data_IF_085109262531
#
_entry.id   IF_085109262531
#
_cell.length_a   1.000
_cell.length_b   1.000
_cell.length_c   1.000
_cell.angle_alpha   90.00
_cell.angle_beta   90.00
_cell.angle_gamma   90.00
#
_symmetry.space_group_name_H-M   'P 1'
#
loop_
_entity.id
_entity.type
_entity.pdbx_description
1 polymer ?
#
# COMPACT_ATOMS: atom_id res chain seq x y z
N UNK A 1 -1.25 -1.83 -29.05
CA UNK A 1 -0.62 -0.80 -30.54
C UNK A 1 0.25 -0.09 -29.47
N UNK A 2 1.53 -0.55 -31.10
CA UNK A 2 3.44 -0.20 -30.71
C UNK A 2 3.19 1.31 -30.42
N UNK A 3 3.56 1.70 -29.68
CA UNK A 3 4.73 2.95 -29.01
C UNK A 3 5.87 3.07 -29.68
N UNK A 4 5.68 3.01 -31.21
CA UNK A 4 7.10 3.50 -31.73
C UNK A 4 6.90 5.06 -32.12
N UNK A 5 8.19 5.32 -32.68
CA UNK A 5 8.10 6.54 -33.14
C UNK A 5 7.22 7.45 -34.14
N UNK A 6 6.59 6.11 -34.65
CA UNK A 6 5.50 6.58 -35.86
C UNK A 6 4.18 6.55 -35.43
N UNK A 7 3.89 6.52 -33.88
CA UNK A 7 2.57 6.62 -33.40
C UNK A 7 2.37 7.74 -33.12
N UNK A 8 1.10 8.11 -33.82
CA UNK A 8 0.16 9.50 -33.30
C UNK A 8 0.16 10.04 -31.74
N UNK A 9 1.10 10.96 -31.07
CA UNK A 9 1.19 11.38 -30.01
C UNK A 9 -0.42 11.85 -29.09
N UNK A 10 -1.49 11.44 -29.50
CA UNK A 10 -2.57 11.65 -29.15
C UNK A 10 -3.25 12.18 -27.83
N UNK A 11 -3.38 13.51 -27.49
CA UNK A 11 -3.52 14.19 -26.18
C UNK A 11 -4.76 12.99 -25.33
N UNK A 12 -4.19 12.93 -24.15
CA UNK A 12 -5.16 12.34 -23.09
C UNK A 12 -6.74 12.92 -23.18
N UNK A 13 -7.83 12.14 -22.62
CA UNK A 13 -8.72 12.45 -22.54
C UNK A 13 -8.78 13.00 -21.14
N UNK A 14 -9.54 14.24 -20.90
CA UNK A 14 -9.53 15.40 -19.50
C UNK A 14 -10.23 14.56 -18.87
N UNK A 15 -10.06 14.02 -17.68
CA UNK A 15 -10.93 13.94 -16.65
C UNK A 15 -11.54 14.88 -15.87
N UNK A 16 -13.53 14.92 -15.84
CA UNK A 16 -13.90 14.84 -15.25
C UNK A 16 -14.29 15.39 -13.40
N UNK A 17 -13.50 17.06 -12.98
CA UNK A 17 -13.41 17.44 -11.85
C UNK A 17 -14.52 17.02 -10.29
N UNK A 18 -15.63 17.23 -11.16
CA UNK A 18 -16.27 16.51 -9.89
C UNK A 18 -16.60 14.47 -10.41
N UNK A 19 -16.27 14.19 -9.53
CA UNK A 19 -16.37 12.56 -9.05
C UNK A 19 -15.92 12.05 -8.36
N UNK A 20 -16.37 10.84 -7.93
CA UNK A 20 -16.20 10.68 -6.54
C UNK A 20 -14.74 10.45 -5.97
N UNK A 21 -14.72 11.17 -5.01
CA UNK A 21 -13.23 10.58 -4.22
C UNK A 21 -13.18 9.80 -3.03
N UNK A 22 -12.04 9.29 -2.57
CA UNK A 22 -11.96 8.46 -1.27
C UNK A 22 -10.87 8.84 -0.66
N UNK A 23 -11.35 9.40 0.63
CA UNK A 23 -10.07 10.40 1.43
C UNK A 23 -9.48 9.08 2.44
N UNK A 24 -8.19 8.94 2.30
CA UNK A 24 -7.30 8.10 3.80
C UNK A 24 -6.41 8.80 4.24
N UNK A 25 -6.36 8.35 5.51
CA UNK A 25 -4.94 9.15 6.53
C UNK A 25 -4.04 8.62 5.68
N UNK A 26 -3.03 9.42 5.66
CA UNK A 26 -1.52 8.95 5.27
C UNK A 26 -0.76 8.95 5.76
N UNK A 27 -0.70 7.69 6.06
CA UNK A 27 0.53 7.14 6.89
C UNK A 27 1.92 6.87 6.37
N UNK A 28 3.12 7.54 7.61
CA UNK A 28 4.12 8.00 7.45
C UNK A 28 5.44 6.43 7.93
N UNK A 29 5.56 6.11 6.49
CA UNK A 29 5.95 4.97 6.69
C UNK A 29 6.82 4.22 5.34
N UNK A 30 7.04 3.48 4.54
CA UNK A 30 7.66 2.93 3.69
C UNK A 30 6.45 2.69 2.59
N UNK A 31 6.53 3.06 1.15
CA UNK A 31 5.71 1.70 0.21
C UNK A 31 6.06 0.43 0.06
N UNK A 32 5.73 -0.42 0.38
CA UNK A 32 5.70 -1.61 0.40
C UNK A 32 4.55 -2.51 -0.66
N UNK A 33 4.83 -3.60 -1.40
CA UNK A 33 4.74 -4.62 -2.37
C UNK A 33 4.41 -5.85 -1.99
N UNK A 34 3.35 -6.55 -1.71
CA UNK A 34 3.45 -7.76 -1.72
C UNK A 34 2.27 -8.41 -2.87
N UNK A 35 3.85 -9.20 -4.07
CA UNK A 35 2.96 -10.08 -5.38
C UNK A 35 2.84 -11.35 -4.99
N UNK A 36 1.69 -11.32 -5.14
CA UNK A 36 1.18 -13.09 -5.55
C UNK A 36 0.85 -13.64 -6.55
N UNK A 37 1.44 -14.92 -6.73
CA UNK A 37 1.30 -15.02 -8.02
C UNK A 37 0.29 -16.86 -7.54
N UNK A 38 -0.29 -17.17 -8.83
CA UNK A 38 -0.95 -18.56 -8.19
C UNK A 38 0.18 -19.66 -9.57
N UNK A 39 0.44 -20.41 -9.01
CA UNK A 39 1.71 -21.15 -10.08
C UNK A 39 0.81 -22.36 -10.64
N UNK A 40 0.08 -23.14 -9.98
CA UNK A 40 -0.60 -24.29 -10.49
C UNK A 40 -0.73 -25.48 -9.12
N UNK A 41 -1.15 -26.37 -9.46
CA UNK A 41 -1.83 -27.04 -8.83
C UNK A 41 -0.77 -27.37 -7.37
N UNK A 42 -0.92 -27.75 -6.15
CA UNK A 42 0.00 -28.26 -5.13
C UNK A 42 -0.36 -29.64 -5.30
N UNK A 43 0.43 -30.61 -4.50
CA UNK A 43 0.33 -31.96 -4.24
C UNK A 43 -0.82 -31.87 -2.74
N UNK A 44 -1.56 -32.31 -2.47
CA UNK A 44 -2.19 -32.84 -1.15
C UNK A 44 -1.49 -32.95 -0.06
N UNK A 45 -0.16 -33.43 0.42
CA UNK A 45 0.97 -33.18 1.12
C UNK A 45 1.95 -32.11 1.26
N UNK A 46 1.48 -31.52 0.52
CA UNK A 46 1.87 -30.14 0.58
C UNK A 46 1.27 -29.11 1.33
N UNK A 47 0.30 -29.18 1.30
CA UNK A 47 -0.83 -28.36 2.31
C UNK A 47 -0.26 -27.59 3.50
N UNK A 48 -0.44 -26.12 3.18
CA UNK A 48 -0.13 -25.19 4.40
C UNK A 48 1.71 -25.25 4.44
N UNK A 49 2.44 -25.86 3.64
CA UNK A 49 3.47 -25.59 3.76
C UNK A 49 4.25 -24.23 3.26
N UNK A 50 5.16 -24.23 3.68
CA UNK A 50 5.83 -23.03 2.98
C UNK A 50 7.27 -22.89 2.75
N UNK A 51 7.80 -22.98 1.68
CA UNK A 51 9.19 -22.94 1.56
C UNK A 51 10.02 -21.77 0.57
N UNK A 52 11.47 -21.71 0.79
CA UNK A 52 11.68 -20.40 0.65
C UNK A 52 12.90 -21.16 -1.15
N UNK A 53 12.47 -20.05 -2.01
CA UNK A 53 13.72 -20.14 -2.99
C UNK A 53 14.59 -19.12 -3.02
N UNK A 54 16.11 -19.41 -3.15
CA UNK A 54 17.11 -17.99 -2.87
C UNK A 54 16.92 -17.58 -4.95
N UNK A 55 16.62 -18.16 -5.50
CA UNK A 55 16.91 -18.21 -6.68
C UNK A 55 15.90 -16.94 -7.22
N UNK A 56 14.85 -17.56 -6.84
CA UNK A 56 13.52 -16.36 -7.48
C UNK A 56 13.46 -15.10 -6.48
N UNK A 57 13.92 -15.33 -5.02
CA UNK A 57 13.74 -14.64 -3.54
C UNK A 57 12.42 -14.74 -3.77
N UNK A 58 11.58 -15.90 -3.30
CA UNK A 58 10.18 -16.25 -3.54
C UNK A 58 9.76 -16.97 -2.47
N UNK A 59 9.09 -16.41 -1.31
CA UNK A 59 8.19 -17.91 -0.74
C UNK A 59 6.88 -18.62 -1.54
N UNK A 60 7.00 -19.81 -1.46
CA UNK A 60 6.22 -20.69 -2.03
C UNK A 60 5.22 -21.32 -1.06
N UNK A 61 3.81 -21.42 -1.56
CA UNK A 61 3.31 -21.88 -0.21
C UNK A 61 2.05 -22.71 -0.95
N UNK A 62 1.68 -23.44 -0.64
CA UNK A 62 0.10 -24.38 -0.50
C UNK A 62 -0.61 -23.76 -0.24
N UNK A 63 -2.07 -23.75 -0.36
CA UNK A 63 -3.07 -23.28 0.38
C UNK A 63 -4.42 -24.00 -0.83
N UNK A 64 -5.40 -24.44 -0.28
CA UNK A 64 -6.24 -24.92 -1.36
C UNK A 64 -6.12 -25.74 -2.73
N UNK A 65 -5.12 -26.70 -2.49
CA UNK A 65 -4.65 -27.27 -3.66
C UNK A 65 -4.19 -26.10 -4.51
N UNK A 66 -3.71 -25.25 -4.04
CA UNK A 66 -2.91 -24.53 -5.47
C UNK A 66 -1.48 -24.01 -4.51
N UNK A 67 -0.38 -24.29 -5.50
CA UNK A 67 0.56 -23.46 -5.27
C UNK A 67 0.71 -21.82 -5.63
N UNK A 68 1.01 -21.05 -4.63
CA UNK A 68 1.32 -19.66 -4.42
C UNK A 68 2.54 -19.16 -4.40
N UNK A 69 3.33 -18.53 -5.39
CA UNK A 69 4.30 -17.63 -5.18
C UNK A 69 3.87 -16.25 -4.69
N UNK A 70 4.85 -15.81 -3.54
CA UNK A 70 5.00 -14.76 -2.69
C UNK A 70 6.07 -14.13 -2.82
N UNK A 71 6.14 -12.33 -3.48
CA UNK A 71 7.21 -12.01 -3.21
C UNK A 71 7.03 -10.13 -2.73
N UNK A 72 8.36 -9.86 -2.47
CA UNK A 72 8.15 -8.53 -1.56
C UNK A 72 9.31 -7.76 -2.60
N UNK A 73 8.11 -6.40 -2.68
CA UNK A 73 8.72 -5.36 -3.38
C UNK A 73 8.71 -3.73 -2.64
N UNK A 74 9.17 -2.82 -2.84
CA UNK A 74 9.05 -1.36 -2.41
C UNK A 74 8.65 -0.78 -3.62
N UNK A 75 8.74 0.60 -3.31
CA UNK A 75 8.46 1.55 -4.55
C UNK A 75 9.30 1.48 -5.68
N UNK A 76 10.62 1.35 -5.61
CA UNK A 76 11.34 0.98 -7.32
C UNK A 76 11.82 -0.25 -7.33
N UNK A 77 11.81 -1.19 -6.54
CA UNK A 77 12.40 -2.53 -7.03
C UNK A 77 11.95 -3.50 -6.11
N UNK A 78 12.16 -4.89 -6.31
CA UNK A 78 12.08 -5.96 -5.67
C UNK A 78 12.83 -5.55 -4.71
N UNK A 79 12.49 -6.75 -3.17
CA UNK A 79 13.69 -6.56 -2.36
C UNK A 79 13.65 -8.05 -1.56
N UNK A 80 14.60 -8.36 -1.10
CA UNK A 80 15.24 -9.37 -0.13
C UNK A 80 15.42 -9.29 1.42
N UNK A 81 15.14 -10.12 2.05
CA UNK A 81 16.04 -10.53 3.32
C UNK A 81 17.63 -9.82 3.67
N UNK A 82 17.89 -9.98 2.21
CA UNK A 82 19.60 -9.92 2.67
C UNK A 82 19.44 -8.37 2.07
N UNK A 83 18.20 -7.92 0.89
CA UNK A 83 18.40 -6.42 0.81
C UNK A 83 17.32 -5.96 1.15
N UNK A 84 17.03 -5.47 2.68
CA UNK A 84 15.29 -5.17 2.51
C UNK A 84 15.33 -3.67 2.82
N UNK A 85 13.56 -3.85 2.65
CA UNK A 85 13.01 -2.40 3.50
C UNK A 85 12.18 -2.33 4.34
N UNK A 86 13.38 -2.39 5.70
CA UNK A 86 12.92 -2.43 6.79
C UNK A 86 12.35 -3.64 7.51
N UNK A 87 12.85 -4.75 6.89
CA UNK A 87 12.10 -5.84 7.25
C UNK A 87 11.24 -6.56 6.93
N UNK A 88 10.76 -5.64 5.71
CA UNK A 88 9.52 -5.94 5.20
C UNK A 88 9.52 -7.16 4.18
N UNK A 89 11.01 -7.36 3.88
CA UNK A 89 11.09 -8.93 2.83
C UNK A 89 11.16 -9.76 3.60
N UNK A 90 11.51 -9.74 4.52
CA UNK A 90 11.53 -10.84 5.85
C UNK A 90 10.20 -11.02 6.46
N UNK A 91 9.31 -10.40 6.60
CA UNK A 91 8.39 -10.41 7.12
C UNK A 91 7.22 -11.02 6.15
N UNK A 92 7.08 -10.30 5.06
CA UNK A 92 6.29 -11.52 4.02
C UNK A 92 6.53 -12.58 3.60
N UNK A 93 8.04 -12.91 3.86
CA UNK A 93 8.22 -14.47 3.31
C UNK A 93 7.84 -15.17 4.48
N UNK A 94 8.08 -14.83 6.00
CA UNK A 94 7.55 -15.66 7.25
C UNK A 94 5.98 -15.78 7.51
N UNK A 95 5.24 -14.64 6.77
CA UNK A 95 3.79 -14.26 6.27
C UNK A 95 3.36 -15.08 5.40
N UNK A 96 3.82 -15.67 4.43
CA UNK A 96 3.64 -16.40 3.18
C UNK A 96 2.07 -16.72 2.88
N UNK A 97 1.86 -17.73 3.55
CA UNK A 97 0.53 -18.70 3.62
C UNK A 97 -0.22 -17.74 3.85
N UNK A 98 -0.30 -16.83 4.66
CA UNK A 98 -1.20 -15.80 5.46
C UNK A 98 -1.69 -14.34 4.27
N UNK A 99 -0.40 -14.40 3.99
CA UNK A 99 -0.79 -13.12 2.74
C UNK A 99 -1.53 -13.62 1.38
N UNK A 100 -1.48 -14.98 0.86
CA UNK A 100 -1.64 -16.06 -0.02
C UNK A 100 -3.32 -15.75 -0.32
N UNK A 101 -4.00 -15.24 0.88
CA UNK A 101 -5.32 -15.28 1.25
C UNK A 101 -6.43 -14.08 0.76
N UNK A 102 -4.84 -13.25 0.23
CA UNK A 102 -5.16 -12.15 -0.63
C UNK A 102 -5.81 -12.33 -2.37
N UNK A 103 -5.35 -13.49 -2.10
CA UNK A 103 -5.42 -14.03 -3.99
C UNK A 103 -4.24 -13.20 -5.14
N UNK A 104 -4.33 -13.80 -5.94
CA UNK A 104 -3.32 -13.38 -7.19
C UNK A 104 -3.45 -11.76 -7.30
N UNK A 105 -2.40 -11.07 -7.43
CA UNK A 105 -2.27 -9.84 -7.92
C UNK A 105 -0.99 -9.13 -7.65
N UNK A 106 -0.95 -7.68 -7.49
CA UNK A 106 -0.63 -6.71 -6.46
C UNK A 106 -0.63 -6.10 -5.65
N UNK A 107 -0.49 -6.21 -4.30
CA UNK A 107 -0.90 -5.56 -3.04
C UNK A 107 0.22 -4.70 -3.17
N UNK A 108 -0.43 -3.36 -3.09
CA UNK A 108 0.48 -2.35 -2.38
C UNK A 108 0.24 -1.63 -1.58
N UNK A 109 0.53 -1.38 -0.19
CA UNK A 109 0.24 -0.50 1.03
C UNK A 109 1.58 -0.07 1.69
N UNK A 110 1.28 0.55 2.86
CA UNK A 110 2.18 1.22 3.53
C UNK A 110 3.04 -0.13 4.77
N UNK A 111 4.15 0.03 4.64
CA UNK A 111 5.32 -1.14 5.83
C UNK A 111 5.33 0.21 6.43
N UNK A 112 4.84 0.21 7.79
CA UNK A 112 5.11 1.03 8.81
C UNK A 112 4.85 0.94 10.68
N UNK A 113 5.46 1.55 11.44
CA UNK A 113 5.53 1.53 12.80
C UNK A 113 6.96 1.63 12.89
N UNK A 114 7.41 0.17 14.07
CA UNK A 114 8.38 0.54 14.75
C UNK A 114 9.64 0.72 14.36
N UNK A 115 10.64 1.92 14.46
CA UNK A 115 11.73 1.57 13.64
C UNK A 115 11.74 2.39 12.34
N UNK A 116 10.59 2.99 11.82
CA UNK A 116 10.24 3.50 10.59
C UNK A 116 9.73 4.93 10.62
N UNK A 117 10.43 5.74 10.51
CA UNK A 117 9.92 7.31 9.82
C UNK A 117 9.20 7.81 11.63
N UNK A 118 7.99 8.64 10.99
CA UNK A 118 7.12 8.92 12.52
C UNK A 118 6.90 7.70 13.76
N UNK A 119 7.06 6.46 13.20
CA UNK A 119 7.18 4.86 14.03
C UNK A 119 5.88 4.92 14.76
N UNK A 120 4.87 6.16 14.91
CA UNK A 120 3.35 5.71 15.70
C UNK A 120 3.78 5.54 17.18
N UNK A 121 4.74 5.44 18.01
CA UNK A 121 4.83 4.94 19.30
C UNK A 121 4.86 3.32 19.30
N UNK A 122 4.40 2.64 18.00
CA UNK A 122 4.08 1.31 18.12
C UNK A 122 5.64 0.54 18.25
N UNK A 123 5.58 -0.74 19.35
CA UNK A 123 6.60 -1.91 19.69
C UNK A 123 6.55 -2.92 18.50
N UNK A 124 5.58 -2.76 17.33
CA UNK A 124 6.07 -3.92 15.90
C UNK A 124 5.76 -2.89 14.94
N UNK A 125 5.65 -3.49 13.90
CA UNK A 125 5.38 -3.22 12.09
C UNK A 125 4.13 -3.45 12.03
N UNK A 126 3.37 -2.72 11.24
CA UNK A 126 2.02 -3.06 10.42
C UNK A 126 2.32 -3.11 8.72
N UNK A 127 1.58 -3.54 8.10
CA UNK A 127 1.27 -3.23 6.73
C UNK A 127 0.17 -2.72 6.32
N UNK A 128 -0.42 -2.51 5.61
CA UNK A 128 -2.00 -1.48 5.73
C UNK A 128 -1.49 -1.40 3.97
N UNK A 129 -3.07 -1.68 3.42
CA UNK A 129 -3.23 -1.39 1.98
C UNK A 129 -3.31 -0.50 1.53
N UNK A 130 -3.27 0.14 0.39
CA UNK A 130 -4.22 1.57 -0.10
C UNK A 130 -5.55 1.94 -0.58
N UNK A 131 -5.56 0.09 -1.15
CA UNK A 131 -7.09 -0.22 -2.11
C UNK A 131 -8.15 0.14 -1.51
N UNK A 132 -8.73 0.53 -0.47
CA UNK A 132 -9.54 0.12 0.98
C UNK A 132 -10.52 -0.74 -0.07
N UNK A 133 -11.45 0.33 -1.11
CA UNK A 133 -12.60 0.22 -1.68
C UNK A 133 -12.49 -1.42 -2.20
N UNK A 134 -11.19 -1.81 -2.33
CA UNK A 134 -11.66 -3.52 -3.01
C UNK A 134 -11.72 -3.94 -1.99
N UNK A 135 -11.16 -4.04 -0.72
CA UNK A 135 -11.58 -4.64 0.14
C UNK A 135 -12.63 -4.31 1.18
N UNK A 136 -13.66 -3.85 0.88
CA UNK A 136 -14.89 -3.26 1.45
C UNK A 136 -15.42 -4.51 1.79
N UNK A 137 -16.00 -4.78 3.21
CA UNK A 137 -16.71 -6.11 2.96
C UNK A 137 -16.23 -7.50 2.82
N UNK A 138 -14.51 -7.64 2.20
CA UNK A 138 -13.96 -8.81 2.94
C UNK A 138 -12.85 -9.29 4.08
N UNK A 139 -12.50 -10.03 4.51
CA UNK A 139 -12.47 -10.61 5.58
C UNK A 139 -10.98 -10.65 5.35
N UNK A 140 -10.31 -9.19 5.80
CA UNK A 140 -8.71 -9.77 5.66
C UNK A 140 -7.55 -10.66 6.10
N UNK A 141 -6.77 -10.99 5.89
CA UNK A 141 -5.49 -12.06 6.85
C UNK A 141 -4.95 -10.78 7.83
N UNK A 142 -4.65 -12.12 8.91
CA UNK A 142 -4.95 -11.55 10.18
C UNK A 142 -3.75 -9.80 10.15
N UNK A 143 -2.30 -10.60 9.51
CA UNK A 143 -1.24 -9.76 9.41
C UNK A 143 -1.42 -8.43 8.62
N UNK A 144 -2.62 -8.49 7.72
CA UNK A 144 -2.76 -6.85 6.78
C UNK A 144 -4.11 -6.14 7.39
N UNK A 145 -3.67 -5.07 7.61
CA UNK A 145 -4.56 -3.98 7.34
C UNK A 145 -5.12 -3.05 6.76
N UNK A 146 -5.74 -2.13 6.78
CA UNK A 146 -6.14 -0.98 5.74
C UNK A 146 -5.33 0.24 6.14
N UNK A 147 -5.17 1.01 5.36
CA UNK A 147 -4.96 2.60 6.09
C UNK A 147 -6.35 2.97 6.15
N UNK A 148 -6.70 3.65 7.39
CA UNK A 148 -8.02 4.63 7.57
C UNK A 148 -8.54 5.45 6.67
N UNK A 149 -9.78 5.15 5.90
CA UNK A 149 -10.65 5.76 5.54
C UNK A 149 -11.51 7.03 6.30
N UNK A 150 -10.91 8.04 5.94
CA UNK A 150 -11.95 9.39 6.46
C UNK A 150 -13.16 9.79 6.26
N UNK A 151 -13.49 9.89 4.69
CA UNK A 151 -14.35 10.04 3.81
C UNK A 151 -14.71 8.70 2.47
N UNK A 152 -15.62 8.62 2.65
CA UNK A 152 -16.01 7.84 1.25
C UNK A 152 -17.46 8.35 0.69
N UNK A 153 -17.84 8.73 -0.21
CA UNK A 153 -19.20 9.53 -0.86
C UNK A 153 -19.46 10.26 -1.89
N UNK A 154 -18.19 11.28 -1.45
CA UNK A 154 -18.90 12.55 -1.75
C UNK A 154 -18.06 12.56 -3.53
N UNK A 155 -18.39 13.51 -4.03
CA UNK A 155 -17.45 14.29 -4.95
C UNK A 155 -16.64 15.07 -4.89
N UNK A 156 -15.56 15.36 -6.13
CA UNK A 156 -14.35 16.63 -5.49
C UNK A 156 -14.95 18.05 -4.56
N UNK A 157 -14.84 18.16 -3.43
CA UNK A 157 -15.06 19.02 -2.31
C UNK A 157 -13.31 19.46 -1.71
N UNK A 158 -13.21 20.59 -1.52
CA UNK A 158 -12.18 21.30 -0.98
C UNK A 158 -12.84 21.22 0.52
N UNK A 159 -14.18 21.73 0.70
CA UNK A 159 -14.66 21.58 2.38
C UNK A 159 -13.52 20.12 3.22
N UNK A 160 -14.71 19.35 2.03
CA UNK A 160 -14.48 17.78 2.79
C UNK A 160 -13.13 17.86 3.05
N UNK A 161 -12.30 17.97 1.99
CA UNK A 161 -10.74 17.74 2.32
C UNK A 161 -10.09 18.10 3.50
N UNK A 162 -10.17 19.60 3.45
CA UNK A 162 -10.01 20.36 4.68
C UNK A 162 -10.97 20.34 5.91
N UNK A 163 -11.93 19.71 6.08
CA UNK A 163 -12.64 19.05 7.34
C UNK A 163 -11.79 17.81 7.86
N UNK A 164 -11.13 17.03 6.72
CA UNK A 164 -10.32 15.74 6.92
C UNK A 164 -9.70 15.91 7.39
N UNK A 165 -8.50 16.79 7.07
CA UNK A 165 -7.28 17.15 7.39
C UNK A 165 -7.45 17.68 9.13
N UNK A 166 -8.64 18.48 9.28
CA UNK A 166 -8.65 19.23 10.56
C UNK A 166 -9.35 18.36 11.49
N UNK A 167 -9.88 17.41 11.17
CA UNK A 167 -10.44 16.25 12.05
C UNK A 167 -8.54 15.23 12.83
N UNK A 168 -7.93 15.09 11.49
CA UNK A 168 -6.34 13.78 12.11
C UNK A 168 -5.75 15.29 12.66
N UNK A 169 -5.84 16.75 12.66
CA UNK A 169 -4.83 17.82 12.90
C UNK A 169 -5.35 17.53 14.49
N UNK A 170 -6.85 18.02 14.56
CA UNK A 170 -7.70 17.80 16.15
C UNK A 170 -7.55 16.47 16.93
N UNK A 171 -7.99 15.68 16.33
CA UNK A 171 -8.20 14.36 16.92
C UNK A 171 -7.07 13.33 17.04
N UNK A 172 -5.55 13.77 15.98
CA UNK A 172 -4.86 12.67 15.85
C UNK A 172 -5.29 11.06 15.09
N UNK A 173 -4.08 10.33 14.92
CA UNK A 173 -3.94 9.42 13.73
C UNK A 173 -5.30 8.60 14.30
N UNK A 174 -5.86 8.23 13.21
CA UNK A 174 -6.81 7.33 12.69
C UNK A 174 -6.79 5.95 13.16
N UNK A 175 -5.61 5.80 12.79
CA UNK A 175 -4.22 4.39 12.33
C UNK A 175 -4.10 3.88 13.74
N UNK A 176 -3.92 4.87 14.61
CA UNK A 176 -3.04 4.88 15.99
C UNK A 176 -3.97 5.60 17.14
N UNK A 177 -5.26 5.32 17.52
CA UNK A 177 -5.57 6.10 19.13
C UNK A 177 -4.62 6.87 20.03
N UNK A 178 -4.83 8.09 19.90
CA UNK A 178 -4.28 8.74 20.75
C UNK A 178 -2.60 9.21 20.41
N UNK A 179 -1.80 8.98 19.26
CA UNK A 179 -1.11 8.99 18.81
C UNK A 179 -1.36 10.43 17.98
N UNK A 180 -0.96 11.97 18.48
CA UNK A 180 -1.60 13.18 18.03
C UNK A 180 -0.33 13.80 16.83
N UNK A 181 0.57 13.06 16.17
CA UNK A 181 1.29 13.38 14.90
C UNK A 181 1.17 12.90 13.36
N UNK A 182 -0.11 12.91 13.21
CA UNK A 182 -0.51 12.61 11.80
C UNK A 182 0.08 13.04 10.73
N UNK A 183 0.62 12.31 9.58
CA UNK A 183 1.38 12.98 8.43
C UNK A 183 0.44 13.94 7.87
N UNK A 184 -0.99 13.44 7.64
CA UNK A 184 -1.66 14.22 6.61
C UNK A 184 -2.65 13.12 6.17
N UNK A 185 -3.28 13.40 4.70
CA UNK A 185 -3.99 12.82 4.14
C UNK A 185 -3.78 12.56 2.41
N UNK A 186 -4.33 11.48 2.27
CA UNK A 186 -4.28 10.97 0.49
C UNK A 186 -5.96 11.19 0.16
N UNK A 187 -5.61 12.09 -0.91
CA UNK A 187 -7.12 12.09 -1.59
C UNK A 187 -7.33 11.39 -3.33
N UNK A 188 -7.51 10.49 -3.40
CA UNK A 188 -7.93 9.60 -4.30
C UNK A 188 -9.33 10.36 -5.28
N UNK A 189 -8.90 10.01 -6.90
CA UNK A 189 -9.64 10.71 -7.30
C UNK A 189 -10.29 9.83 -8.30
N UNK A 190 -11.51 9.33 -8.47
CA UNK A 190 -11.71 8.06 -9.35
C UNK A 190 -12.04 8.23 -11.04
N UNK A 191 -12.22 9.36 -11.38
CA UNK A 191 -12.02 9.68 -12.95
C UNK A 191 -10.82 9.71 -13.44
N UNK A 192 -9.80 10.41 -12.92
CA UNK A 192 -8.26 10.32 -13.13
C UNK A 192 -7.34 8.86 -12.58
N UNK A 193 -7.45 8.44 -11.86
CA UNK A 193 -7.17 7.37 -10.90
C UNK A 193 -5.47 7.98 -10.70
N UNK A 194 -5.60 9.06 -9.81
CA UNK A 194 -4.90 9.76 -9.54
C UNK A 194 -4.73 9.85 -7.69
N UNK A 195 -3.59 9.95 -7.30
CA UNK A 195 -3.66 9.79 -5.78
C UNK A 195 -2.89 11.53 -5.47
N UNK A 196 -3.36 12.43 -4.79
CA UNK A 196 -3.07 13.06 -3.79
C UNK A 196 -2.94 13.42 -2.60
N UNK A 197 -1.63 14.05 -1.93
CA UNK A 197 -1.39 13.61 -0.52
C UNK A 197 -1.84 15.74 -0.23
N UNK A 198 -2.37 15.69 1.42
CA UNK A 198 -2.56 17.31 1.96
C UNK A 198 -1.17 16.34 3.17
N UNK A 199 -0.41 17.14 3.20
CA UNK A 199 0.44 17.20 4.67
C UNK A 199 -0.05 18.41 5.38
N UNK A 200 -0.05 17.77 6.89
CA UNK A 200 -0.20 18.73 7.83
C UNK A 200 0.93 20.10 7.90
N UNK A 201 2.23 19.01 7.92
CA UNK A 201 3.03 19.76 8.17
C UNK A 201 3.71 20.43 6.49
N UNK A 202 3.90 21.13 6.13
CA UNK A 202 5.14 21.46 5.16
C UNK A 202 4.51 21.38 3.79
N UNK A 203 3.03 20.97 3.33
CA UNK A 203 2.35 20.58 2.39
C UNK A 203 3.14 21.63 1.18
N UNK A 204 2.84 22.75 1.66
CA UNK A 204 3.29 23.91 0.60
C UNK A 204 4.67 23.81 -0.02
N UNK A 205 5.77 23.47 0.40
CA UNK A 205 7.30 23.29 0.21
C UNK A 205 7.32 22.22 -0.47
N UNK A 206 8.36 22.89 -1.74
CA UNK A 206 8.57 21.98 -3.01
C UNK A 206 9.64 20.81 -2.16
N UNK A 207 9.43 19.48 -2.91
CA UNK A 207 10.44 18.85 -2.56
C UNK A 207 12.34 19.21 -2.56
N UNK A 208 12.90 19.17 -1.40
CA UNK A 208 14.05 19.74 -1.87
C UNK A 208 14.92 18.96 -2.11
N UNK A 209 15.36 18.74 -3.29
CA UNK A 209 16.16 17.78 -4.36
C UNK A 209 17.60 18.05 -3.85
N UNK A 210 18.18 17.53 -2.84
CA UNK A 210 19.46 17.59 -2.30
C UNK A 210 19.98 17.24 -3.94
N UNK A 211 21.09 18.41 -4.47
CA UNK A 211 21.53 18.12 -5.56
C UNK A 211 23.04 17.57 -4.72
N UNK A 212 23.40 16.46 -5.40
CA UNK A 212 24.83 15.68 -4.51
C UNK A 212 25.60 16.83 -4.94
N UNK A 213 26.50 17.00 -4.18
CA UNK A 213 27.83 17.94 -4.55
C UNK A 213 29.02 16.62 -4.76
#
# INVERSE_FOLDING_TARGET
>A
MSSGPDSFPAWPKTPRLFREMVITEKIDGTNALVSICAMGASEPEDEGRTHWETVTNSAFTSRDGVLWEVRAGSRKRWITPENDNYGFAAWALANAFELSKLGSGNHYGEWWGKGIQRGYGLDERRFSLFNVGRWSGETLPACVGLVPVLDSGGTFDTGVIDDALWDLESTGSRAVPGYNRPEGIIVYHAASHHLFKVLIENDSQPKVIRQIA
#
